data_IF_390624780254
#
_entry.id   IF_390624780254
#
_cell.length_a   1.000
_cell.length_b   1.000
_cell.length_c   1.000
_cell.angle_alpha   90.00
_cell.angle_beta   90.00
_cell.angle_gamma   90.00
#
_symmetry.space_group_name_H-M   'P 1'
#
loop_
_entity.id
_entity.type
_entity.pdbx_description
1 polymer ?
#
# COMPACT_ATOMS: atom_id res chain seq x y z
N UNK A 1 -13.24 23.00 -9.09
CA UNK A 1 -13.07 21.71 -9.43
C UNK A 1 -14.29 20.88 -9.03
N UNK A 2 -14.19 19.76 -10.36
CA UNK A 2 -15.51 18.80 -9.64
C UNK A 2 -14.67 17.61 -9.61
N UNK A 3 -15.41 16.88 -8.44
CA UNK A 3 -15.42 15.69 -7.71
C UNK A 3 -14.75 14.85 -8.81
N UNK A 4 -15.58 14.88 -9.80
CA UNK A 4 -14.93 13.48 -10.90
C UNK A 4 -12.99 13.90 -11.78
N UNK A 5 -12.78 15.75 -11.49
CA UNK A 5 -11.56 15.69 -11.94
C UNK A 5 -10.64 15.52 -10.54
N UNK A 6 -10.99 15.65 -9.58
CA UNK A 6 -9.95 14.96 -8.22
C UNK A 6 -10.00 13.84 -7.92
N UNK A 7 -10.72 13.16 -8.96
CA UNK A 7 -10.84 11.28 -8.77
C UNK A 7 -9.90 10.66 -9.79
N UNK A 8 -9.72 11.31 -11.03
CA UNK A 8 -8.57 11.37 -12.42
C UNK A 8 -7.38 11.59 -11.55
N UNK A 9 -7.68 13.18 -10.61
CA UNK A 9 -5.63 13.05 -10.69
C UNK A 9 -5.18 12.80 -9.32
N UNK A 10 -6.27 11.79 -8.92
CA UNK A 10 -5.81 11.24 -7.32
C UNK A 10 -6.08 9.71 -7.60
N UNK A 11 -6.14 9.59 -8.58
CA UNK A 11 -6.59 7.70 -8.75
C UNK A 11 -5.62 6.67 -8.35
N UNK A 12 -4.17 7.05 -8.22
CA UNK A 12 -3.42 6.31 -7.42
C UNK A 12 -3.53 5.92 -6.06
N UNK A 13 -3.55 7.10 -5.35
CA UNK A 13 -4.56 7.21 -3.91
C UNK A 13 -5.67 6.50 -3.44
N UNK A 14 -6.65 6.78 -4.43
CA UNK A 14 -7.63 6.15 -4.74
C UNK A 14 -8.06 4.19 -4.56
N UNK A 15 -6.90 4.19 -5.49
CA UNK A 15 -6.72 2.85 -5.69
C UNK A 15 -6.21 1.99 -4.54
N UNK A 16 -5.02 3.04 -3.80
CA UNK A 16 -4.84 2.22 -2.89
C UNK A 16 -5.56 2.05 -1.64
N UNK A 17 -6.00 3.33 -1.60
CA UNK A 17 -7.14 3.18 -0.18
C UNK A 17 -8.23 2.23 0.12
N UNK A 18 -8.71 2.33 -1.51
CA UNK A 18 -9.75 1.09 -1.90
C UNK A 18 -9.34 -0.42 -1.37
N UNK A 19 -7.95 -0.64 -1.55
CA UNK A 19 -7.39 -1.61 -1.09
C UNK A 19 -7.45 -2.16 0.51
N UNK A 20 -6.82 -0.89 1.20
CA UNK A 20 -6.60 -0.77 2.44
C UNK A 20 -8.01 -0.64 3.14
N UNK A 21 -8.90 0.18 2.64
CA UNK A 21 -10.69 -0.34 3.14
C UNK A 21 -10.78 -1.47 3.41
N UNK A 22 -10.85 -1.97 2.38
CA UNK A 22 -11.09 -3.71 1.81
C UNK A 22 -10.25 -4.64 2.69
N UNK A 23 -9.42 -4.66 3.27
CA UNK A 23 -8.02 -5.01 4.07
C UNK A 23 -8.91 -5.36 5.39
N UNK A 24 -8.69 -3.74 5.63
CA UNK A 24 -9.44 -3.26 7.21
C UNK A 24 -11.05 -3.92 7.46
N UNK A 25 -11.80 -4.02 6.60
CA UNK A 25 -13.42 -4.86 6.39
C UNK A 25 -13.05 -6.20 6.67
N UNK A 26 -11.92 -6.99 6.13
CA UNK A 26 -11.22 -8.29 6.37
C UNK A 26 -10.87 -8.73 7.86
N UNK A 27 -10.25 -8.03 8.09
CA UNK A 27 -9.50 -7.70 9.71
C UNK A 27 -10.99 -7.63 10.29
N UNK A 28 -11.65 -6.93 10.11
CA UNK A 28 -12.87 -6.66 11.12
C UNK A 28 -13.95 -7.62 11.00
N UNK A 29 -13.81 -8.56 10.19
CA UNK A 29 -14.69 -9.83 9.78
C UNK A 29 -13.33 -10.66 10.35
N UNK A 30 -12.50 -11.01 11.03
CA UNK A 30 -11.84 -11.68 11.85
C UNK A 30 -11.21 -12.26 10.81
N UNK A 31 -11.14 -12.20 9.31
CA UNK A 31 -9.95 -13.30 8.76
C UNK A 31 -8.64 -12.78 8.35
N UNK A 32 -8.28 -12.46 10.02
CA UNK A 32 -6.77 -11.57 9.91
C UNK A 32 -5.62 -12.34 8.97
N UNK A 33 -5.48 -13.29 8.86
CA UNK A 33 -4.82 -13.55 7.47
C UNK A 33 -4.72 -12.90 6.24
N UNK A 34 -6.00 -12.59 5.67
CA UNK A 34 -6.67 -12.38 4.69
C UNK A 34 -6.29 -11.06 4.28
N UNK A 35 -6.27 -10.44 5.39
CA UNK A 35 -6.59 -8.69 5.76
C UNK A 35 -4.92 -8.34 5.67
N UNK A 36 -4.01 -9.07 7.08
CA UNK A 36 -2.52 -9.00 6.84
C UNK A 36 -1.95 -8.64 5.25
N UNK A 37 -2.19 -9.81 4.57
CA UNK A 37 -1.43 -10.19 3.41
C UNK A 37 -2.42 -9.25 2.48
N UNK A 38 -3.54 -8.54 2.33
CA UNK A 38 -3.94 -7.41 1.50
C UNK A 38 -3.00 -5.98 2.00
N UNK A 39 -2.94 -5.78 3.17
CA UNK A 39 -2.67 -4.70 3.38
C UNK A 39 -0.98 -4.41 3.03
N UNK A 40 -0.40 -6.02 2.79
CA UNK A 40 1.10 -6.23 2.30
C UNK A 40 0.87 -5.67 0.93
N UNK A 41 0.07 -6.47 0.16
CA UNK A 41 -0.50 -6.04 -1.28
C UNK A 41 -0.40 -4.56 -1.31
N UNK A 42 -1.62 -4.26 -0.67
CA UNK A 42 -1.94 -2.45 -0.91
C UNK A 42 -0.80 -1.74 -0.62
N UNK A 43 0.59 -1.94 0.33
CA UNK A 43 1.73 -1.19 0.17
C UNK A 43 2.58 -1.74 -0.65
N UNK A 44 2.45 -3.01 -1.37
CA UNK A 44 3.67 -3.22 -2.31
C UNK A 44 2.86 -2.24 -3.61
N UNK A 45 1.79 -2.65 -3.94
CA UNK A 45 1.28 -1.72 -5.43
C UNK A 45 1.69 -0.01 -4.53
N UNK A 46 1.45 0.46 -4.14
CA UNK A 46 1.64 2.09 -3.68
C UNK A 46 2.98 2.16 -3.70
N UNK A 47 4.21 0.98 -3.65
CA UNK A 47 5.71 1.40 -4.10
C UNK A 47 5.87 0.80 -5.23
N UNK A 48 5.13 0.28 -6.15
CA UNK A 48 5.16 0.04 -7.62
C UNK A 48 4.66 1.21 -8.33
N UNK A 49 3.66 1.95 -7.78
CA UNK A 49 2.68 2.96 -8.03
C UNK A 49 4.11 4.22 -8.27
N UNK A 50 4.81 4.45 -6.82
CA UNK A 50 6.09 5.64 -6.78
C UNK A 50 7.41 5.19 -7.40
N UNK A 51 7.45 4.37 -8.59
CA UNK A 51 8.19 3.99 -9.53
C UNK A 51 8.06 4.41 -10.46
N UNK A 52 6.48 4.14 -11.20
CA UNK A 52 6.18 4.94 -12.46
C UNK A 52 5.79 5.78 -12.24
N UNK A 53 5.22 6.52 -11.35
CA UNK A 53 4.76 8.00 -11.24
C UNK A 53 5.82 9.28 -11.61
N UNK A 54 6.25 10.10 -12.55
CA UNK A 54 7.53 10.79 -12.29
C UNK A 54 7.50 11.85 -11.67
N UNK A 55 8.70 12.43 -11.60
CA UNK A 55 9.09 13.00 -10.40
C UNK A 55 9.57 14.64 -10.52
N UNK A 56 8.41 15.65 -11.01
CA UNK A 56 8.67 16.34 -11.94
C UNK A 56 9.35 17.56 -10.92
N UNK A 57 10.07 17.41 -10.05
CA UNK A 57 10.76 18.51 -9.49
C UNK A 57 11.89 18.34 -7.95
N UNK A 58 12.55 17.39 -8.68
CA UNK A 58 13.47 17.37 -6.98
C UNK A 58 14.77 18.17 -6.88
N UNK A 59 13.98 19.84 -6.86
CA UNK A 59 14.91 21.07 -6.67
C UNK A 59 15.60 21.35 -5.21
N UNK A 60 14.87 20.41 -4.35
CA UNK A 60 15.31 21.02 -3.02
C UNK A 60 15.02 19.70 -1.67
N UNK A 61 14.30 18.29 -2.62
CA UNK A 61 14.63 17.22 -1.95
C UNK A 61 15.45 15.82 -2.16
N UNK A 62 17.10 16.72 -2.75
CA UNK A 62 17.84 15.09 -3.09
C UNK A 62 18.45 14.35 -1.72
N UNK A 63 17.87 14.63 -0.70
CA UNK A 63 18.38 13.90 0.37
C UNK A 63 17.12 12.46 0.39
N UNK A 64 15.94 12.77 -0.09
CA UNK A 64 14.92 11.22 -0.51
C UNK A 64 14.45 10.95 -1.43
N UNK A 65 15.45 10.49 -2.12
CA UNK A 65 15.58 10.16 -3.53
C UNK A 65 14.19 8.81 -3.43
N UNK A 66 13.73 9.25 -4.84
CA UNK A 66 12.79 8.13 -4.81
C UNK A 66 13.10 6.45 -4.82
N UNK A 67 14.27 5.76 -4.89
CA UNK A 67 15.02 4.98 -4.47
C UNK A 67 14.19 4.62 -2.66
N UNK A 68 15.01 5.62 -1.98
CA UNK A 68 15.04 5.57 -1.01
C UNK A 68 13.02 5.72 -0.20
N UNK A 69 12.10 6.23 -0.63
CA UNK A 69 11.09 6.12 -0.66
C UNK A 69 10.21 4.53 -1.05
N UNK A 70 10.87 4.03 -2.35
CA UNK A 70 10.37 2.99 -2.49
C UNK A 70 10.70 1.81 -1.56
N UNK A 71 12.05 1.78 -1.43
CA UNK A 71 12.56 0.58 -0.02
C UNK A 71 11.88 1.12 0.84
N UNK A 72 11.69 1.72 1.75
CA UNK A 72 10.63 2.26 2.69
C UNK A 72 9.54 1.61 2.55
N UNK A 73 8.52 1.44 1.54
CA UNK A 73 7.03 1.27 1.59
C UNK A 73 7.71 -0.24 1.08
N UNK A 74 7.93 -0.65 0.10
CA UNK A 74 8.41 -2.07 -0.12
C UNK A 74 8.89 -2.98 1.27
N UNK A 75 9.73 -2.59 1.86
CA UNK A 75 10.09 -3.29 3.55
C UNK A 75 9.17 -3.24 4.15
N UNK A 76 7.80 -2.33 4.52
CA UNK A 76 6.78 -2.26 5.32
C UNK A 76 5.82 -3.12 4.29
N UNK A 77 5.65 -3.50 3.37
CA UNK A 77 4.50 -4.04 2.49
C UNK A 77 5.72 -5.84 2.52
N UNK A 78 6.62 -6.27 2.67
CA UNK A 78 7.25 -7.37 2.92
C UNK A 78 7.07 -7.57 4.34
N UNK A 79 7.58 -6.68 5.21
CA UNK A 79 7.00 -7.35 6.47
C UNK A 79 5.32 -7.63 6.72
N UNK A 80 5.04 -7.01 6.36
CA UNK A 80 3.03 -7.02 6.17
C UNK A 80 2.44 -8.49 5.65
N UNK A 81 3.25 -8.77 4.41
CA UNK A 81 3.26 -10.52 4.07
C UNK A 81 4.03 -11.58 4.87
N UNK A 82 5.16 -10.85 5.48
CA UNK A 82 5.48 -11.96 6.46
C UNK A 82 5.00 -12.18 7.58
N UNK A 83 4.34 -10.93 8.25
CA UNK A 83 3.41 -11.44 9.04
C UNK A 83 1.61 -12.07 9.02
N UNK A 84 1.02 -11.80 7.85
CA UNK A 84 0.38 -12.75 7.03
C UNK A 84 1.26 -14.61 6.96
N UNK A 85 2.06 -14.51 6.49
CA UNK A 85 2.61 -15.89 6.40
C UNK A 85 2.74 -16.66 7.62
N UNK A 86 3.18 -15.84 8.91
CA UNK A 86 3.15 -16.33 10.34
C UNK A 86 1.33 -16.89 10.61
N UNK A 87 0.85 -16.80 10.04
CA UNK A 87 -0.45 -16.58 10.80
C UNK A 87 -1.31 -17.81 10.33
N UNK A 88 -1.70 -18.57 10.98
CA UNK A 88 -2.01 -19.93 10.56
C UNK A 88 -3.74 -20.21 9.81
N UNK A 89 -3.64 -20.74 9.03
CA UNK A 89 -4.71 -20.52 7.79
C UNK A 89 -5.66 -21.11 8.56
N UNK A 90 -5.65 -22.08 9.42
CA UNK A 90 -7.14 -22.69 10.06
C UNK A 90 -7.57 -22.23 11.65
N UNK A 91 -6.88 -20.92 11.71
CA UNK A 91 -7.36 -20.07 12.91
C UNK A 91 -7.00 -21.03 14.22
N UNK A 92 -6.42 -21.94 14.48
CA UNK A 92 -6.71 -23.09 15.26
C UNK A 92 -5.23 -22.66 16.30
N UNK A 93 -5.41 -21.68 17.23
CA UNK A 93 -4.76 -21.01 18.57
C UNK A 93 -5.52 -21.57 19.69
#
# INVERSE_FOLDING_TARGET
MSLRSMARAQWPILLVGLIFVTALALVGANFWRRGALLIGIGVGVAAVLRLVLTDGGAGLLVVRSKGTDFFTTASVGAAMVYIAWTIDPLGTG
#
